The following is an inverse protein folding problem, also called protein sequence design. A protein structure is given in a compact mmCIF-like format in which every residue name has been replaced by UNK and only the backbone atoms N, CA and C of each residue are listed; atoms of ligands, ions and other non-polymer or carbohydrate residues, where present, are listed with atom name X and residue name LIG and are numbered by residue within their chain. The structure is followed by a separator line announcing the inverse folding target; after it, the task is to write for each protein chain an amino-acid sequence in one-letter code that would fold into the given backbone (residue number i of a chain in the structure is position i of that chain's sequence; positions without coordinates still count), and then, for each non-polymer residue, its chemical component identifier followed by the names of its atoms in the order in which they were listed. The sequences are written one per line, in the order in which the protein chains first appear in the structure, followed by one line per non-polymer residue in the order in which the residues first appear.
data_IF_342947576399
#
_entry.id   IF_342947576399
#
_cell.length_a   1.000
_cell.length_b   1.000
_cell.length_c   1.000
_cell.angle_alpha   90.00
_cell.angle_beta   90.00
_cell.angle_gamma   90.00
#
_symmetry.space_group_name_H-M   'P 1'
#
loop_
_entity.id
_entity.type
_entity.pdbx_description
1 polymer ?
#
# COMPACT_ATOMS: atom_id res chain seq x y z
N UNK A 1 -14.19 18.74 -3.75
CA UNK A 1 -14.53 17.58 -3.12
C UNK A 1 -14.60 17.44 -1.44
N UNK A 2 -14.98 17.46 -0.60
CA UNK A 2 -15.55 17.73 1.07
C UNK A 2 -14.11 17.32 1.23
N UNK A 3 -13.53 18.24 2.15
CA UNK A 3 -12.29 17.64 3.34
C UNK A 3 -12.57 16.44 3.67
N UNK A 4 -13.91 16.45 4.70
CA UNK A 4 -14.29 15.46 5.47
C UNK A 4 -14.07 14.07 4.77
N UNK A 5 -14.23 14.09 3.43
CA UNK A 5 -14.63 12.59 2.87
C UNK A 5 -12.89 12.22 2.50
N UNK A 6 -12.00 12.95 2.97
CA UNK A 6 -10.65 12.43 2.69
C UNK A 6 -9.83 12.22 3.87
N UNK A 7 -10.32 13.03 4.67
CA UNK A 7 -9.67 12.95 6.42
C UNK A 7 -10.63 11.25 6.55
N UNK A 8 -12.03 10.92 6.31
CA UNK A 8 -12.31 9.79 6.63
C UNK A 8 -11.37 8.71 6.07
N UNK A 9 -11.37 9.06 4.93
CA UNK A 9 -10.39 8.02 3.92
C UNK A 9 -8.99 7.87 4.31
N UNK A 10 -8.62 9.14 4.61
CA UNK A 10 -7.52 9.04 5.53
C UNK A 10 -7.35 8.04 6.67
N UNK A 11 -8.38 8.30 7.68
CA UNK A 11 -8.18 6.66 8.73
C UNK A 11 -8.95 5.50 8.04
N UNK A 12 -10.30 5.20 7.40
CA UNK A 12 -10.31 3.85 6.90
C UNK A 12 -8.71 3.31 6.42
N UNK A 13 -8.07 4.27 5.58
CA UNK A 13 -6.58 3.79 4.99
C UNK A 13 -5.74 3.49 6.01
N UNK A 14 -5.51 4.63 7.00
CA UNK A 14 -4.15 4.53 7.68
C UNK A 14 -4.50 3.39 9.23
N UNK A 15 -5.72 3.29 9.43
CA UNK A 15 -5.08 2.04 10.34
C UNK A 15 -5.28 0.78 10.18
N UNK A 16 -5.53 0.29 8.93
CA UNK A 16 -5.03 -1.01 9.00
C UNK A 16 -3.51 -1.07 8.43
N UNK A 17 -2.91 -0.03 7.90
CA UNK A 17 -1.66 0.31 7.74
C UNK A 17 -0.97 0.05 9.28
N UNK A 18 -1.27 0.82 9.71
CA UNK A 18 -0.83 0.93 11.35
C UNK A 18 -0.39 -0.60 11.95
N UNK A 19 -1.69 -1.01 11.78
CA UNK A 19 -1.90 -2.60 12.59
C UNK A 19 -1.39 -3.33 11.36
N UNK A 20 -0.97 -3.55 10.72
CA UNK A 20 -0.45 -4.78 9.98
C UNK A 20 0.58 -4.42 10.18
N UNK A 21 1.51 -3.02 9.82
CA UNK A 21 2.70 -2.61 10.19
C UNK A 21 3.47 -3.09 11.20
N UNK A 22 2.49 -2.54 12.71
CA UNK A 22 2.90 -3.59 14.05
C UNK A 22 3.10 -4.82 13.74
N UNK A 23 1.71 -5.42 13.31
CA UNK A 23 2.04 -7.32 13.31
C UNK A 23 3.53 -7.72 12.65
N UNK A 24 3.87 -6.98 11.64
CA UNK A 24 5.64 -7.41 11.42
C UNK A 24 6.38 -7.40 12.22
N UNK A 25 6.70 -6.29 13.17
CA UNK A 25 6.96 -6.34 14.57
C UNK A 25 6.56 -7.48 15.64
N UNK A 26 5.44 -7.99 15.71
CA UNK A 26 5.09 -8.58 16.41
C UNK A 26 5.30 -10.13 15.97
N UNK A 27 4.87 -10.70 14.94
CA UNK A 27 4.84 -11.79 14.12
C UNK A 27 5.23 -12.06 12.71
N UNK A 28 6.33 -11.54 12.34
CA UNK A 28 7.30 -11.55 11.62
C UNK A 28 7.39 -13.10 10.76
N UNK A 29 7.54 -13.80 11.53
CA UNK A 29 7.26 -15.29 10.90
C UNK A 29 6.39 -15.68 9.68
N UNK A 30 4.90 -14.74 10.11
CA UNK A 30 4.05 -14.76 9.53
C UNK A 30 3.78 -14.58 7.83
N UNK A 31 4.85 -13.15 7.49
CA UNK A 31 5.28 -12.50 6.13
C UNK A 31 6.47 -12.97 5.78
N UNK A 32 7.43 -13.48 6.78
CA UNK A 32 8.89 -13.67 6.46
C UNK A 32 8.93 -14.39 4.85
N UNK A 33 8.12 -15.94 4.69
CA UNK A 33 8.21 -16.79 3.43
C UNK A 33 7.64 -15.71 2.39
N UNK A 34 6.73 -14.89 2.43
CA UNK A 34 6.07 -14.50 1.25
C UNK A 34 7.37 -13.53 0.64
N UNK A 35 8.14 -12.95 1.24
CA UNK A 35 9.02 -12.63 0.85
C UNK A 35 9.73 -12.90 -0.60
N UNK A 36 10.39 -12.41 -2.01
CA UNK A 36 10.70 -12.60 -3.23
C UNK A 36 12.30 -13.27 -2.72
N UNK A 37 12.47 -14.43 -2.75
CA UNK A 37 13.82 -15.05 -2.53
C UNK A 37 14.86 -14.22 -3.07
N UNK A 38 14.89 -13.51 -4.22
CA UNK A 38 15.84 -12.74 -5.00
C UNK A 38 16.05 -11.19 -4.21
N UNK A 39 15.52 -10.97 -3.29
CA UNK A 39 16.22 -9.73 -2.17
C UNK A 39 16.42 -10.59 -1.04
N UNK A 40 16.62 -11.56 -0.68
CA UNK A 40 17.76 -11.92 0.54
C UNK A 40 16.28 -11.79 1.22
N UNK A 41 17.55 -11.80 2.96
CA UNK A 41 17.29 -11.53 4.11
C UNK A 41 15.81 -10.98 4.43
N UNK A 42 15.17 -12.06 4.54
CA UNK A 42 13.50 -11.72 4.64
C UNK A 42 13.15 -10.93 5.59
N UNK A 43 13.73 -11.47 6.85
CA UNK A 43 13.09 -10.51 8.07
C UNK A 43 13.59 -9.25 8.16
N UNK A 44 14.84 -8.87 7.47
CA UNK A 44 15.04 -7.60 6.98
C UNK A 44 13.65 -6.93 6.00
N UNK A 45 13.25 -7.22 5.08
CA UNK A 45 12.57 -6.74 4.52
C UNK A 45 10.72 -6.46 5.40
N UNK A 46 10.42 -7.60 5.92
CA UNK A 46 9.45 -7.72 6.67
C UNK A 46 9.41 -6.48 7.54
N UNK A 47 10.46 -6.35 8.66
CA UNK A 47 10.66 -5.22 9.50
C UNK A 47 10.76 -4.03 8.76
N UNK A 48 11.22 -3.86 7.51
CA UNK A 48 11.20 -2.74 6.45
C UNK A 48 10.24 -2.09 6.25
N UNK A 49 9.47 -3.19 5.51
CA UNK A 49 8.05 -2.92 5.34
C UNK A 49 7.23 -2.55 6.21
N UNK A 50 7.31 -3.10 7.34
CA UNK A 50 6.26 -2.90 8.62
C UNK A 50 6.77 -1.47 9.16
N UNK A 51 7.47 -0.57 9.90
CA UNK A 51 7.74 0.54 9.35
C UNK A 51 7.27 1.49 8.44
N UNK A 52 7.67 0.81 7.00
CA UNK A 52 7.37 2.00 6.18
C UNK A 52 5.54 1.63 6.48
N UNK A 53 4.57 0.66 6.59
CA UNK A 53 3.19 0.71 6.61
C UNK A 53 3.19 1.98 7.83
N UNK A 54 3.69 1.69 8.72
CA UNK A 54 3.49 2.39 10.15
C UNK A 54 3.27 4.00 9.76
N UNK A 55 4.34 4.51 9.14
CA UNK A 55 4.83 5.46 9.28
C UNK A 55 4.04 6.24 7.84
N UNK A 56 3.56 5.76 6.73
CA UNK A 56 2.92 5.99 5.61
C UNK A 56 1.46 6.25 6.22
N UNK A 57 0.39 4.62 7.07
CA UNK A 57 -0.39 4.96 7.66
C UNK A 57 -0.78 6.27 8.40
N UNK A 58 0.41 6.35 9.48
CA UNK A 58 0.05 7.39 10.37
C UNK A 58 -0.21 8.98 8.98
N UNK A 59 1.16 9.11 8.47
CA UNK A 59 0.85 10.08 6.96
C UNK A 59 -0.69 10.34 6.30
N UNK A 60 -0.65 9.50 5.99
CA UNK A 60 -1.99 9.58 5.73
C UNK A 60 -3.48 10.33 5.92
N UNK A 61 -3.15 9.53 7.39
CA UNK A 61 -4.28 10.22 8.24
C UNK A 61 -3.91 11.94 8.55
N UNK A 62 -3.34 12.03 8.38
CA UNK A 62 -2.57 13.39 8.72
C UNK A 62 -2.91 14.75 7.72
N UNK A 63 -3.66 15.92 7.54
CA UNK A 63 -4.15 16.60 6.34
C UNK A 63 -2.80 17.47 5.92
N UNK A 64 -1.68 17.27 6.37
CA UNK A 64 -0.49 18.07 6.14
C UNK A 64 0.08 17.38 5.14
N UNK A 65 0.28 16.04 5.51
CA UNK A 65 1.29 14.90 5.13
C UNK A 65 0.27 14.56 4.07
N UNK A 66 -1.10 13.74 4.37
CA UNK A 66 -1.58 12.87 2.99
C UNK A 66 -1.06 13.05 1.91
N UNK A 67 -0.92 14.51 0.82
CA UNK A 67 -0.43 14.24 -0.26
C UNK A 67 0.38 13.66 -0.50
N UNK A 68 1.23 13.85 0.04
CA UNK A 68 2.68 12.91 0.08
C UNK A 68 3.02 11.88 0.44
N UNK A 69 2.03 11.43 1.98
CA UNK A 69 2.09 10.17 2.06
C UNK A 69 1.44 8.95 1.00
N UNK A 70 0.34 9.91 0.35
CA UNK A 70 -0.36 8.80 -0.91
C UNK A 70 0.34 8.17 -2.05
N UNK A 71 1.38 9.23 -2.59
CA UNK A 71 2.49 9.06 -3.01
C UNK A 71 3.35 8.08 -3.05
N UNK A 72 4.01 8.25 -2.09
CA UNK A 72 4.76 7.32 -1.76
C UNK A 72 4.03 5.75 -1.34
N UNK A 73 2.95 5.83 -0.64
CA UNK A 73 1.80 4.71 -0.16
C UNK A 73 1.20 4.34 -1.63
N UNK A 74 1.30 5.06 -3.36
CA UNK A 74 0.83 4.37 -4.14
C UNK A 74 2.32 3.39 -4.80
N UNK A 75 3.50 3.83 -4.60
CA UNK A 75 4.92 3.28 -4.88
C UNK A 75 5.23 1.56 -4.07
N UNK A 76 4.84 2.25 -3.05
CA UNK A 76 5.11 1.32 -1.99
C UNK A 76 4.33 0.11 -2.04
N UNK A 77 2.81 0.43 -2.53
CA UNK A 77 1.51 -0.62 -2.27
C UNK A 77 2.27 -1.34 -3.97
N UNK A 78 2.49 -0.99 -5.21
CA UNK A 78 3.23 -1.89 -6.05
C UNK A 78 4.37 -2.42 -5.70
N UNK A 79 4.96 -2.25 -5.03
CA UNK A 79 6.38 -2.98 -4.37
C UNK A 79 6.01 -4.43 -3.39
N UNK A 80 5.15 -3.82 -2.77
CA UNK A 80 4.20 -4.62 -1.64
C UNK A 80 3.70 -5.79 -2.62
N UNK A 81 2.49 -5.61 -3.40
CA UNK A 81 2.51 -6.52 -4.30
C UNK A 81 3.04 -7.77 -5.04
N UNK A 82 4.54 -7.77 -5.23
CA UNK A 82 5.65 -8.46 -5.49
C UNK A 82 5.72 -9.46 -4.82
N UNK A 83 5.14 -8.97 -3.25
CA UNK A 83 5.24 -10.43 -2.47
C UNK A 83 3.96 -11.12 -2.13
N UNK A 84 3.01 -10.46 -2.26
CA UNK A 84 1.61 -11.03 -2.63
C UNK A 84 1.59 -11.97 -4.15
N UNK A 85 2.05 -11.12 -5.32
CA UNK A 85 2.63 -11.89 -6.37
C UNK A 85 3.25 -13.78 -5.97
N UNK A 86 4.34 -13.34 -5.69
CA UNK A 86 5.16 -13.96 -4.98
C UNK A 86 4.55 -15.30 -4.37
N UNK A 87 3.89 -14.70 -3.32
CA UNK A 87 2.76 -15.80 -2.56
C UNK A 87 1.73 -16.73 -3.91
N UNK A 88 1.37 -16.16 -4.82
CA UNK A 88 0.46 -16.94 -5.69
C UNK A 88 0.94 -17.39 -6.44
N UNK A 89 2.42 -17.11 -7.09
CA UNK A 89 2.75 -18.14 -8.46
C UNK A 89 3.75 -19.11 -7.71
N UNK A 90 4.31 -19.13 -6.52
CA UNK A 90 4.99 -20.46 -6.03
C UNK A 90 4.29 -20.85 -4.51
N UNK A 91 2.76 -20.86 -4.51
CA UNK A 91 2.30 -21.47 -3.17
C UNK A 91 2.95 -20.83 -2.31
N UNK A 92 3.28 -20.12 -1.83
CA UNK A 92 3.63 -19.85 -0.45
C UNK A 92 2.62 -19.80 0.39
N UNK A 93 2.55 -20.58 1.60
CA UNK A 93 1.90 -20.03 2.63
C UNK A 93 1.74 -19.41 3.41
N UNK A 94 0.86 -18.58 3.89
CA UNK A 94 0.11 -16.81 4.38
C UNK A 94 0.12 -17.66 6.07
N UNK A 95 0.92 -17.67 6.91
CA UNK A 95 0.71 -18.30 8.16
C UNK A 95 -0.03 -19.87 8.41
N UNK A 96 0.98 -20.59 7.42
CA UNK A 96 0.61 -22.06 7.64
C UNK A 96 -0.73 -22.04 6.64
N UNK A 97 -1.49 -21.30 6.07
CA UNK A 97 -2.36 -21.45 5.06
C UNK A 97 -2.11 -21.57 3.65
N UNK A 98 -2.43 -21.87 2.99
CA UNK A 98 -1.99 -22.08 1.30
C UNK A 98 -3.59 -21.51 0.76
N UNK A 99 -3.32 -20.08 0.39
CA UNK A 99 -4.70 -19.59 -0.15
C UNK A 99 -4.91 -20.00 -1.63
N UNK A 100 -6.48 -19.92 -1.66
CA UNK A 100 -7.24 -20.43 -2.99
C UNK A 100 -7.06 -19.10 -3.72
N UNK A 101 -7.29 -19.92 -5.13
CA UNK A 101 -7.39 -19.29 -6.39
C UNK A 101 -7.94 -17.99 -6.23
N UNK A 102 -9.31 -17.83 -5.82
CA UNK A 102 -10.25 -16.81 -5.46
C UNK A 102 -9.74 -15.91 -4.26
N UNK A 103 -8.66 -16.90 -3.41
CA UNK A 103 -8.30 -15.94 -1.93
C UNK A 103 -7.04 -14.68 -2.78
N UNK A 104 -6.21 -15.52 -3.69
CA UNK A 104 -5.22 -14.34 -4.43
C UNK A 104 -5.80 -13.11 -5.54
N UNK A 105 -7.04 -13.36 -6.32
CA UNK A 105 -7.58 -12.58 -6.90
C UNK A 105 -8.47 -11.68 -6.30
N UNK A 106 -9.12 -11.81 -5.12
CA UNK A 106 -10.00 -10.90 -3.81
C UNK A 106 -8.64 -10.28 -3.61
N UNK A 107 -7.59 -10.41 -3.32
CA UNK A 107 -6.42 -9.44 -2.66
C UNK A 107 -5.47 -8.44 -4.01
N UNK A 108 -5.71 -9.35 -5.22
CA UNK A 108 -5.36 -8.35 -6.41
C UNK A 108 -6.12 -6.97 -6.43
N UNK A 109 -7.44 -7.34 -6.62
CA UNK A 109 -8.49 -6.57 -6.35
C UNK A 109 -8.55 -5.77 -5.32
N UNK A 110 -8.34 -6.06 -4.15
CA UNK A 110 -8.02 -5.18 -2.88
C UNK A 110 -6.83 -3.94 -3.30
N UNK A 111 -5.55 -4.93 -3.98
CA UNK A 111 -4.28 -3.97 -3.84
C UNK A 111 -5.07 -2.74 -5.09
N UNK A 112 -5.87 -3.03 -6.26
CA UNK A 112 -5.95 -2.31 -7.42
C UNK A 112 -7.05 -0.79 -6.79
N UNK A 113 -8.00 -1.11 -5.51
CA UNK A 113 -8.98 -0.21 -5.04
C UNK A 113 -7.66 0.69 -4.25
N UNK A 114 -6.68 -0.41 -3.70
CA UNK A 114 -6.12 0.84 -2.76
C UNK A 114 -5.37 1.50 -3.65
N UNK A 115 -4.71 1.31 -4.64
CA UNK A 115 -3.97 1.88 -5.40
C UNK A 115 -4.82 2.79 -6.22
N UNK A 116 -6.05 2.80 -6.96
CA UNK A 116 -6.70 4.24 -6.94
C UNK A 116 -6.88 5.19 -5.88
N UNK A 117 -7.82 4.67 -5.04
CA UNK A 117 -8.29 5.54 -3.81
C UNK A 117 -5.97 5.91 -3.38
N UNK A 118 -5.04 5.65 -3.23
CA UNK A 118 -4.27 6.78 -3.20
C UNK A 118 -3.58 7.61 -3.55
N UNK A 119 -3.86 7.27 -5.32
CA UNK A 119 -3.77 8.30 -6.12
C UNK A 119 -4.31 9.42 -6.62
N UNK A 120 -5.42 8.93 -6.07
CA UNK A 120 -6.94 10.45 -6.36
C UNK A 120 -6.64 11.16 -4.52
N UNK A 121 -5.59 10.79 -3.35
CA UNK A 121 -5.72 10.97 -2.35
C UNK A 121 -4.03 11.86 -2.70
N UNK A 122 -3.24 11.48 -3.60
CA UNK A 122 -2.10 11.73 -4.35
C UNK A 122 -2.56 13.63 -5.01
N UNK A 123 -3.78 13.58 -5.22
CA UNK A 123 -4.03 14.45 -6.03
C UNK A 123 -3.54 14.28 -7.96
N UNK A 124 -2.98 13.19 -8.38
CA UNK A 124 -2.03 13.43 -8.82
C UNK A 124 -2.68 13.63 -10.56
N UNK A 125 -4.36 13.68 -10.36
CA UNK A 125 -4.94 13.37 -12.13
C UNK A 125 -5.10 15.01 -11.89
N UNK A 126 -5.03 16.05 -10.55
CA UNK A 126 -5.15 17.65 -10.75
C UNK A 126 -4.05 18.27 -11.19
N UNK A 127 -2.68 17.67 -11.39
CA UNK A 127 -1.72 18.67 -11.87
C UNK A 127 -1.73 18.88 -13.06
N UNK A 128 -2.18 17.68 -13.93
CA UNK A 128 -1.95 17.14 -15.40
C UNK A 128 -2.79 18.31 -16.10
N UNK A 129 -4.17 18.53 -15.57
CA UNK A 129 -5.16 19.07 -16.12
C UNK A 129 -5.19 20.74 -16.55
N UNK A 130 -4.18 21.37 -14.75
CA UNK A 130 -4.06 22.63 -15.37
C UNK A 130 -2.81 23.20 -16.48
N UNK A 131 -2.09 22.09 -16.51
CA UNK A 131 -1.13 22.23 -17.05
C UNK A 131 -1.29 22.36 -18.97
N UNK A 132 -2.10 21.46 -19.26
CA UNK A 132 -2.57 20.99 -20.18
C UNK A 132 -3.78 22.09 -20.63
N UNK A 133 -4.09 22.88 -19.98
CA UNK A 133 -5.26 24.50 -20.43
C UNK A 133 -4.59 25.27 -20.42
N UNK A 134 -3.29 25.95 -20.05
CA UNK A 134 -2.48 26.76 -19.94
C UNK A 134 -1.88 26.96 -21.50
N UNK A 135 -1.19 25.33 -21.55
CA UNK A 135 -0.59 25.30 -23.50
C UNK A 135 -1.24 25.37 -24.59
N UNK A 136 -2.72 25.44 -24.36
CA UNK A 136 -3.77 25.55 -25.07
C UNK A 136 -4.23 26.79 -25.30
N UNK A 137 -3.69 27.52 -24.60
CA UNK A 137 -4.46 29.71 -24.11
C UNK A 137 -2.93 30.09 -24.38
N UNK A 138 -1.98 29.72 -24.99
CA UNK A 138 -0.67 30.07 -25.73
C UNK A 138 -0.78 30.47 -27.02
#
# INVERSE_FOLDING_TARGET
MCMLLKNIMGFLLGIPFVWIGYDHFLRPEIFDPIVPSYLGFPRFWTLFSGLLEILLGIGIMIPFSRRMAARILTLFLLFVYLANLNMWLNDVPFNGTLLSQNGHLIRFLVQCVLILITLWLAEFFKGKFIKGSKEKMS
#
